data_IF_122608914105
#
_entry.id   IF_122608914105
#
_cell.length_a   1.000
_cell.length_b   1.000
_cell.length_c   1.000
_cell.angle_alpha   90.00
_cell.angle_beta   90.00
_cell.angle_gamma   90.00
#
_symmetry.space_group_name_H-M   'P 1'
#
loop_
_entity.id
_entity.type
_entity.pdbx_description
1 polymer ?
#
# COMPACT_ATOMS: atom_id res chain seq x y z
N UNK A 1 -10.17 -66.21 10.39
CA UNK A 1 -11.12 -65.55 10.11
C UNK A 1 -10.66 -63.65 10.11
N UNK A 2 -10.54 -62.87 9.21
CA UNK A 2 -10.04 -61.82 9.35
C UNK A 2 -11.26 -60.94 9.85
N UNK A 3 -11.53 -60.01 10.99
CA UNK A 3 -12.20 -58.69 11.51
C UNK A 3 -11.92 -57.54 10.91
N UNK A 4 -12.62 -56.85 10.02
CA UNK A 4 -12.47 -55.73 10.17
C UNK A 4 -13.20 -55.14 11.37
N UNK A 5 -12.59 -54.04 12.33
CA UNK A 5 -13.58 -53.17 13.39
C UNK A 5 -12.71 -51.83 12.27
N UNK A 6 -14.61 -51.12 11.95
CA UNK A 6 -14.67 -50.10 11.75
C UNK A 6 -14.62 -49.04 13.05
N UNK A 7 -13.31 -48.34 13.80
CA UNK A 7 -13.37 -47.67 14.75
C UNK A 7 -14.13 -46.13 14.49
N UNK A 8 -15.04 -45.39 15.39
CA UNK A 8 -15.81 -44.83 15.27
C UNK A 8 -14.85 -43.34 15.82
N UNK A 9 -14.01 -42.70 15.81
CA UNK A 9 -13.51 -41.57 16.76
C UNK A 9 -14.21 -40.29 16.35
N UNK A 10 -15.31 -40.31 15.62
CA UNK A 10 -15.97 -38.96 15.66
C UNK A 10 -16.65 -38.15 17.04
N UNK A 11 -17.12 -39.51 17.89
CA UNK A 11 -17.05 -37.81 19.39
C UNK A 11 -15.97 -37.66 19.62
N UNK A 12 -14.88 -38.20 20.28
CA UNK A 12 -13.71 -37.20 20.54
C UNK A 12 -13.23 -36.20 19.48
N UNK A 13 -13.52 -36.47 18.19
CA UNK A 13 -12.74 -35.52 17.23
C UNK A 13 -13.78 -34.18 17.57
N UNK A 14 -15.04 -34.67 17.84
CA UNK A 14 -16.47 -33.73 17.50
C UNK A 14 -16.88 -32.71 18.98
N UNK A 15 -15.89 -33.52 20.00
CA UNK A 15 -16.29 -32.58 21.57
C UNK A 15 -14.65 -31.95 21.58
N UNK A 16 -13.59 -32.35 20.81
CA UNK A 16 -12.27 -31.50 20.24
C UNK A 16 -13.07 -30.28 19.66
N UNK A 17 -13.70 -30.68 18.79
CA UNK A 17 -14.11 -29.51 17.75
C UNK A 17 -14.85 -28.31 18.63
N UNK A 18 -16.00 -29.25 19.45
CA UNK A 18 -16.76 -28.43 20.29
C UNK A 18 -16.16 -27.50 21.56
N UNK A 19 -15.06 -27.84 21.80
CA UNK A 19 -13.70 -27.44 22.87
C UNK A 19 -13.17 -26.29 22.02
N UNK A 20 -12.50 -26.34 20.74
CA UNK A 20 -12.22 -25.71 20.18
C UNK A 20 -13.52 -24.22 20.07
N UNK A 21 -14.27 -24.53 19.60
CA UNK A 21 -15.65 -23.56 19.21
C UNK A 21 -15.56 -22.65 20.76
N UNK A 22 -15.90 -23.48 22.17
CA UNK A 22 -16.14 -23.14 23.16
C UNK A 22 -15.25 -22.22 23.41
N UNK A 23 -13.52 -22.35 23.21
CA UNK A 23 -12.36 -21.64 23.24
C UNK A 23 -12.36 -20.16 22.49
N UNK A 24 -12.78 -20.43 21.16
CA UNK A 24 -13.19 -19.20 19.94
C UNK A 24 -13.92 -18.72 20.61
N UNK A 25 -15.13 -18.23 21.81
CA UNK A 25 -15.94 -17.86 21.82
C UNK A 25 -15.69 -16.80 23.43
N UNK A 26 -14.39 -17.99 24.10
CA UNK A 26 -13.97 -16.84 25.29
C UNK A 26 -12.79 -16.22 24.97
N UNK A 27 -11.84 -16.05 23.47
CA UNK A 27 -10.89 -15.09 23.16
C UNK A 27 -10.65 -15.44 22.10
N UNK A 28 -11.07 -14.48 21.11
CA UNK A 28 -11.45 -14.59 19.52
C UNK A 28 -9.82 -13.91 19.29
N UNK A 29 -9.58 -13.05 20.05
CA UNK A 29 -8.00 -12.21 20.04
C UNK A 29 -7.03 -12.44 18.95
N UNK A 30 -6.71 -13.53 19.25
CA UNK A 30 -5.35 -14.42 18.65
C UNK A 30 -5.60 -14.66 16.97
N UNK A 31 -6.90 -14.62 16.91
CA UNK A 31 -7.13 -14.94 15.11
C UNK A 31 -7.66 -13.74 14.72
N UNK A 32 -8.15 -12.50 15.16
CA UNK A 32 -7.88 -11.17 14.79
C UNK A 32 -6.38 -10.89 14.64
N UNK A 33 -5.61 -11.23 15.24
CA UNK A 33 -4.22 -10.76 15.59
C UNK A 33 -3.44 -11.10 14.41
N UNK A 34 -3.87 -12.71 14.02
CA UNK A 34 -3.35 -13.61 12.86
C UNK A 34 -3.30 -12.94 11.57
N UNK A 35 -5.02 -12.47 11.22
CA UNK A 35 -5.48 -12.39 10.60
C UNK A 35 -5.24 -10.73 9.98
N UNK A 36 -5.01 -9.55 10.65
CA UNK A 36 -4.26 -8.01 10.66
C UNK A 36 -2.96 -8.41 10.26
N UNK A 37 -2.23 -9.42 10.89
CA UNK A 37 -0.66 -9.25 10.32
C UNK A 37 -0.17 -9.88 9.44
N UNK A 38 -1.12 -10.79 8.56
CA UNK A 38 -1.15 -11.10 7.59
C UNK A 38 -1.79 -10.58 6.38
N UNK A 39 -3.00 -9.24 6.58
CA UNK A 39 -3.45 -8.29 5.85
C UNK A 39 -2.15 -7.13 5.46
N UNK A 40 -1.58 -7.12 6.59
CA UNK A 40 -0.53 -5.84 6.55
C UNK A 40 0.57 -7.06 5.48
N UNK A 41 0.80 -7.71 6.02
CA UNK A 41 2.18 -8.49 4.92
C UNK A 41 1.99 -8.69 3.43
N UNK A 42 0.77 -9.10 3.28
CA UNK A 42 0.67 -9.08 2.41
C UNK A 42 0.25 -8.08 1.66
N UNK A 43 -0.58 -7.15 1.89
CA UNK A 43 0.01 -5.90 1.32
C UNK A 43 1.40 -4.95 1.20
N UNK A 44 2.37 -5.51 2.27
CA UNK A 44 3.76 -4.93 1.96
C UNK A 44 4.47 -6.35 0.31
N UNK A 45 4.10 -7.51 0.11
CA UNK A 45 4.35 -8.64 -0.53
C UNK A 45 3.87 -7.87 -1.69
N UNK A 46 2.23 -7.25 -1.91
CA UNK A 46 2.19 -6.75 -2.58
C UNK A 46 2.97 -5.34 -4.04
N UNK A 47 3.56 -4.38 -2.85
CA UNK A 47 4.71 -3.44 -2.90
C UNK A 47 5.79 -3.86 -3.44
N UNK A 48 6.23 -5.12 -3.48
CA UNK A 48 7.18 -6.26 -3.69
C UNK A 48 6.98 -6.60 -5.71
N UNK A 49 5.75 -7.32 -5.50
CA UNK A 49 5.42 -8.02 -7.01
C UNK A 49 4.99 -7.05 -7.53
N UNK A 50 4.89 -5.36 -7.06
CA UNK A 50 4.16 -4.37 -8.34
C UNK A 50 2.68 -4.78 -8.69
N UNK A 51 2.59 -5.17 -8.10
CA UNK A 51 0.47 -6.29 -8.32
C UNK A 51 -0.44 -5.73 -7.25
N UNK A 52 -1.97 -5.41 -7.69
CA UNK A 52 -2.91 -5.57 -6.41
C UNK A 52 -3.27 -6.81 -6.22
N UNK A 53 -4.36 -6.63 -5.36
CA UNK A 53 -4.98 -7.33 -4.51
C UNK A 53 -5.07 -8.68 -5.88
N UNK A 54 -6.04 -8.24 -6.61
CA UNK A 54 -6.29 -8.69 -7.99
C UNK A 54 -5.38 -9.49 -8.67
N UNK A 55 -3.95 -9.37 -8.40
CA UNK A 55 -3.23 -9.88 -9.24
C UNK A 55 -2.72 -9.33 -10.13
N UNK A 56 -3.39 -7.94 -11.21
CA UNK A 56 -3.19 -7.01 -12.14
C UNK A 56 -1.99 -6.05 -11.71
N UNK A 57 -1.01 -6.48 -12.61
CA UNK A 57 0.18 -5.07 -12.45
C UNK A 57 -0.60 -3.81 -12.51
N UNK A 58 0.66 -2.95 -11.47
CA UNK A 58 0.35 -1.42 -11.63
C UNK A 58 0.81 -0.68 -12.19
N UNK A 59 0.35 0.10 -13.00
CA UNK A 59 0.98 0.91 -14.16
C UNK A 59 1.87 1.65 -13.44
N UNK A 60 3.06 1.83 -14.50
CA UNK A 60 4.28 2.21 -13.39
C UNK A 60 4.10 3.53 -13.85
N UNK A 61 4.88 4.08 -12.56
CA UNK A 61 5.01 5.64 -12.22
C UNK A 61 5.88 6.22 -13.27
N UNK A 62 5.63 7.55 -13.88
CA UNK A 62 6.45 8.21 -14.44
C UNK A 62 8.04 8.24 -14.07
N UNK A 63 8.07 8.29 -12.53
CA UNK A 63 9.77 8.43 -11.88
C UNK A 63 9.96 6.91 -12.30
N UNK A 64 9.18 6.14 -11.92
CA UNK A 64 9.72 4.73 -12.29
C UNK A 64 10.19 4.15 -13.54
N UNK A 65 9.73 5.09 -14.64
CA UNK A 65 9.93 4.98 -15.97
C UNK A 65 11.57 5.72 -16.45
N UNK A 66 11.79 7.20 -15.88
CA UNK A 66 12.59 7.37 -15.82
C UNK A 66 13.86 7.29 -15.63
N UNK A 67 13.80 6.94 -14.44
CA UNK A 67 14.75 7.15 -12.95
C UNK A 67 14.88 5.77 -12.57
N UNK A 68 14.01 4.34 -12.61
CA UNK A 68 13.73 3.12 -12.74
C UNK A 68 13.36 3.17 -11.16
N UNK A 69 13.58 2.00 -10.56
CA UNK A 69 12.60 1.49 -9.27
C UNK A 69 11.34 1.31 -9.85
N UNK A 70 10.78 0.84 -8.04
CA UNK A 70 9.58 0.02 -7.91
C UNK A 70 8.93 1.54 -7.76
N UNK A 71 7.36 1.36 -8.45
CA UNK A 71 6.10 2.14 -8.27
C UNK A 71 5.36 2.42 -6.81
N UNK A 72 5.24 3.34 -6.49
CA UNK A 72 4.87 3.46 -5.26
C UNK A 72 5.97 3.43 -3.64
N UNK A 73 6.78 3.01 -4.40
CA UNK A 73 8.71 2.97 -3.50
C UNK A 73 9.42 4.01 -4.32
N UNK A 74 9.02 5.14 -3.72
CA UNK A 74 10.12 6.45 -3.60
C UNK A 74 11.22 6.31 -2.40
N UNK A 75 10.95 6.67 -1.32
CA UNK A 75 11.34 6.90 -0.20
C UNK A 75 10.90 5.86 0.69
N UNK A 76 10.28 4.63 0.48
CA UNK A 76 9.71 3.68 1.02
C UNK A 76 8.96 4.27 2.03
N UNK A 77 8.65 5.61 2.27
CA UNK A 77 7.39 6.15 2.99
C UNK A 77 6.23 5.40 3.26
N UNK A 78 5.09 5.14 2.39
CA UNK A 78 4.18 4.26 2.24
C UNK A 78 4.29 2.98 2.68
N UNK A 79 5.21 2.47 1.86
CA UNK A 79 5.56 1.27 2.30
C UNK A 79 5.46 0.63 3.83
N UNK A 80 6.41 2.00 4.70
CA UNK A 80 6.51 1.71 6.31
C UNK A 80 5.55 2.40 7.11
N UNK A 81 4.59 2.98 6.23
CA UNK A 81 3.46 3.58 6.99
C UNK A 81 2.26 2.14 7.08
N UNK A 82 2.57 1.28 6.18
CA UNK A 82 1.18 -0.06 6.49
C UNK A 82 1.75 -0.86 7.40
N UNK A 83 0.27 -0.76 8.71
CA UNK A 83 0.20 -0.78 9.95
C UNK A 83 -1.04 -1.93 10.09
N UNK A 84 -1.06 -3.00 11.21
CA UNK A 84 -2.20 -3.25 11.69
C UNK A 84 -2.80 -3.26 13.06
N UNK A 85 -4.07 -3.28 12.79
CA UNK A 85 -4.71 -3.21 14.24
C UNK A 85 -5.62 -4.30 14.33
N UNK A 86 -5.75 -5.18 15.98
CA UNK A 86 -6.91 -5.83 16.13
C UNK A 86 -7.33 -5.68 17.25
N UNK A 87 -8.45 -6.55 17.67
CA UNK A 87 -9.25 -6.56 18.90
C UNK A 87 -9.67 -7.67 18.95
N UNK A 88 -10.82 -7.94 20.12
CA UNK A 88 -11.66 -8.88 20.42
C UNK A 88 -12.43 -9.87 19.03
N UNK A 89 -12.88 -8.66 18.57
CA UNK A 89 -13.62 -8.84 17.09
C UNK A 89 -13.54 -8.02 15.89
N UNK A 90 -12.70 -7.27 15.78
CA UNK A 90 -11.85 -6.47 14.29
C UNK A 90 -10.24 -6.97 14.18
N UNK A 91 -10.23 -6.86 12.80
CA UNK A 91 -8.79 -7.19 12.32
C UNK A 91 -8.40 -6.17 11.41
N UNK A 92 -7.99 -5.13 11.31
CA UNK A 92 -7.55 -4.24 10.00
C UNK A 92 -6.45 -3.30 10.09
N UNK A 93 -5.86 -3.02 8.82
CA UNK A 93 -4.88 -3.00 8.24
C UNK A 93 -5.11 -1.77 7.55
N UNK A 94 -3.93 -0.60 7.09
CA UNK A 94 -3.84 0.06 6.32
C UNK A 94 -2.81 1.11 6.54
N UNK A 95 -3.16 2.77 5.66
CA UNK A 95 -2.06 3.32 6.19
C UNK A 95 -2.52 4.96 6.24
N UNK A 96 -2.13 5.49 7.30
CA UNK A 96 -2.47 6.83 7.52
C UNK A 96 -1.71 8.18 6.61
N UNK A 97 -1.14 8.10 5.73
CA UNK A 97 -0.54 9.01 4.79
C UNK A 97 -1.94 9.31 3.73
N UNK A 98 -1.82 10.91 4.09
CA UNK A 98 -2.85 11.27 2.81
C UNK A 98 -3.34 10.75 1.45
N UNK A 99 -1.82 10.84 0.48
CA UNK A 99 -1.62 10.58 0.12
C UNK A 99 -1.90 8.69 -0.61
N UNK A 100 -2.40 7.86 0.45
CA UNK A 100 -2.75 6.71 0.27
C UNK A 100 -3.66 6.23 -0.43
N UNK A 101 -5.05 7.13 0.07
CA UNK A 101 -6.35 6.93 -1.20
C UNK A 101 -6.16 7.24 -2.37
N UNK A 102 -5.49 8.77 -2.78
CA UNK A 102 -5.74 8.77 -4.23
C UNK A 102 -4.91 7.33 -4.69
N UNK A 103 -4.05 6.69 -4.41
CA UNK A 103 -3.18 5.72 -4.79
C UNK A 103 -4.09 4.40 -4.78
N UNK A 104 -5.11 4.31 -3.94
CA UNK A 104 -5.47 3.32 -3.52
C UNK A 104 -6.57 3.17 -4.99
N UNK A 105 -7.54 4.34 -4.66
CA UNK A 105 -8.40 4.35 -5.52
C UNK A 105 -8.47 5.42 -7.29
N UNK A 106 -6.94 5.84 -7.28
CA UNK A 106 -6.95 6.61 -8.44
C UNK A 106 -7.66 8.10 -8.22
N UNK A 107 -8.16 9.00 -8.85
CA UNK A 107 -8.70 10.41 -9.38
C UNK A 107 -7.61 11.07 -9.91
N UNK A 108 -8.30 12.05 -9.50
CA UNK A 108 -8.47 13.28 -10.21
C UNK A 108 -7.62 14.22 -9.07
N UNK A 109 -6.26 15.10 -9.13
CA UNK A 109 -6.06 15.81 -8.40
C UNK A 109 -6.12 17.35 -8.89
N UNK A 110 -7.25 17.87 -8.26
CA UNK A 110 -7.02 19.27 -8.92
C UNK A 110 -5.70 20.45 -8.50
N UNK A 111 -5.94 21.31 -9.44
CA UNK A 111 -4.77 22.47 -8.90
C UNK A 111 -5.67 23.57 -9.41
N UNK A 112 -5.48 24.45 -8.27
CA UNK A 112 -6.24 25.88 -8.79
C UNK A 112 -5.11 26.51 -9.88
N UNK A 113 -5.74 27.69 -10.33
CA UNK A 113 -4.95 28.51 -10.83
C UNK A 113 -3.90 29.15 -10.07
N UNK A 114 -2.67 29.66 -10.05
CA UNK A 114 -1.57 30.25 -9.53
C UNK A 114 -0.71 31.46 -10.31
N UNK A 115 -0.16 32.34 -9.43
CA UNK A 115 0.97 33.22 -10.22
C UNK A 115 2.15 32.84 -9.68
N UNK A 116 3.35 32.56 -10.23
CA UNK A 116 4.28 31.85 -10.17
C UNK A 116 5.19 33.28 -10.65
N UNK A 117 6.30 33.54 -9.73
CA UNK A 117 7.35 34.18 -10.19
C UNK A 117 8.70 33.16 -11.10
N UNK A 118 9.06 33.62 -11.92
CA UNK A 118 10.14 32.90 -12.55
C UNK A 118 11.35 33.96 -12.71
N UNK A 119 12.42 33.35 -12.45
CA UNK A 119 13.84 33.95 -12.41
C UNK A 119 14.35 33.56 -14.10
N UNK A 120 14.56 34.24 -14.93
CA UNK A 120 15.43 33.94 -16.14
C UNK A 120 16.60 34.62 -16.31
N UNK A 121 17.96 33.99 -16.87
CA UNK A 121 18.73 34.82 -16.70
C UNK A 121 18.93 35.44 -18.27
N UNK A 122 20.10 36.92 -17.93
CA UNK A 122 20.25 37.58 -19.02
C UNK A 122 21.71 37.53 -19.25
N UNK A 123 21.83 38.20 -20.73
CA UNK A 123 23.20 38.25 -21.51
C UNK A 123 23.18 39.82 -20.72
N UNK A 124 24.61 40.33 -20.70
CA UNK A 124 25.37 41.64 -20.56
C UNK A 124 24.29 42.77 -20.95
N UNK A 125 23.88 42.44 -21.51
CA UNK A 125 22.95 43.36 -22.53
C UNK A 125 21.57 43.55 -22.18
N UNK A 126 20.99 42.60 -21.49
CA UNK A 126 19.74 42.82 -20.82
C UNK A 126 18.76 41.74 -21.73
N UNK A 127 19.15 40.95 -22.67
CA UNK A 127 18.61 39.75 -23.26
C UNK A 127 17.99 38.77 -22.65
N UNK A 128 17.35 37.90 -22.96
CA UNK A 128 16.75 36.36 -22.50
C UNK A 128 17.72 35.41 -22.93
N UNK A 129 18.86 34.74 -22.07
CA UNK A 129 19.14 33.71 -22.42
C UNK A 129 18.63 32.15 -22.88
N UNK A 130 18.88 32.01 -24.09
CA UNK A 130 17.94 30.81 -24.37
C UNK A 130 18.63 29.15 -24.14
N UNK A 131 18.13 28.42 -24.54
CA UNK A 131 18.62 27.34 -24.25
C UNK A 131 19.51 26.73 -25.58
N UNK A 132 20.15 26.08 -25.54
CA UNK A 132 21.32 25.48 -26.45
C UNK A 132 20.60 24.61 -27.03
N UNK A 133 19.44 23.90 -26.79
CA UNK A 133 18.59 22.91 -27.29
C UNK A 133 17.46 23.27 -27.99
N UNK A 134 16.89 24.51 -27.30
CA UNK A 134 15.68 25.00 -28.02
C UNK A 134 15.55 26.52 -27.97
N UNK A 135 16.03 27.19 -29.02
CA UNK A 135 16.11 29.00 -28.69
C UNK A 135 14.58 29.74 -28.24
N UNK A 136 13.40 28.95 -28.52
CA UNK A 136 12.05 29.43 -27.47
C UNK A 136 12.34 29.43 -26.39
N UNK A 137 13.13 28.46 -25.75
CA UNK A 137 12.67 28.39 -24.29
C UNK A 137 14.04 29.01 -23.17
N UNK A 138 13.75 29.98 -22.38
CA UNK A 138 14.71 30.91 -21.37
C UNK A 138 15.56 29.96 -21.05
N UNK A 139 17.00 30.38 -20.24
CA UNK A 139 17.48 29.63 -19.12
C UNK A 139 17.13 30.43 -17.83
N UNK A 140 16.59 29.23 -16.99
CA UNK A 140 16.29 29.52 -15.72
C UNK A 140 17.48 29.87 -15.08
N UNK A 141 17.34 31.11 -14.20
CA UNK A 141 18.31 31.22 -13.24
C UNK A 141 18.39 31.05 -11.71
N UNK A 142 19.46 30.84 -11.61
CA UNK A 142 19.52 30.39 -9.50
C UNK A 142 19.56 31.64 -9.00
N UNK A 143 19.03 31.33 -7.73
CA UNK A 143 18.88 32.69 -7.24
C UNK A 143 20.30 33.94 -6.93
N UNK A 144 21.16 33.41 -6.61
CA UNK A 144 22.78 34.21 -6.37
C UNK A 144 23.10 34.31 -7.98
N UNK A 145 22.22 34.16 -8.83
CA UNK A 145 22.72 34.76 -10.67
C UNK A 145 22.24 35.96 -10.53
N UNK A 146 23.44 36.97 -10.51
CA UNK A 146 23.35 38.38 -10.71
C UNK A 146 22.52 38.91 -11.99
N UNK A 147 22.61 38.22 -13.21
CA UNK A 147 22.31 38.67 -13.99
C UNK A 147 21.17 38.16 -14.72
N UNK A 148 19.78 38.23 -14.22
CA UNK A 148 18.52 37.70 -14.16
C UNK A 148 17.11 38.99 -14.31
N UNK A 149 16.28 38.56 -14.91
CA UNK A 149 14.86 38.88 -15.18
C UNK A 149 14.30 38.56 -14.33
N UNK A 150 13.01 39.09 -13.57
CA UNK A 150 11.90 38.05 -12.63
C UNK A 150 10.91 38.56 -13.72
N UNK A 151 10.15 37.92 -13.86
CA UNK A 151 8.58 38.03 -14.33
C UNK A 151 7.21 37.14 -13.47
N UNK A 152 6.08 37.69 -13.50
CA UNK A 152 5.49 36.64 -13.18
C UNK A 152 4.85 36.30 -14.48
N UNK A 153 4.36 35.18 -14.26
CA UNK A 153 3.52 34.22 -14.97
C UNK A 153 2.38 33.38 -14.07
N UNK A 154 0.90 33.19 -14.87
CA UNK A 154 0.34 32.61 -14.83
C UNK A 154 0.17 31.32 -15.18
N UNK A 155 -0.37 30.61 -14.06
CA UNK A 155 -0.66 29.06 -14.45
C UNK A 155 -2.24 29.34 -14.03
N UNK A 156 -2.97 28.70 -15.15
CA UNK A 156 -3.93 28.23 -15.10
C UNK A 156 -4.28 27.16 -14.53
N UNK A 157 -5.50 26.77 -14.01
CA UNK A 157 -6.14 25.77 -13.03
C UNK A 157 -6.24 24.47 -14.20
N UNK A 158 -5.55 23.54 -13.52
CA UNK A 158 -5.46 22.03 -14.48
C UNK A 158 -5.65 20.98 -13.59
N UNK A 159 -5.78 19.98 -14.02
CA UNK A 159 -6.26 18.43 -13.11
C UNK A 159 -5.21 17.86 -13.52
N UNK A 160 -4.70 16.77 -12.74
CA UNK A 160 -3.94 15.29 -12.61
C UNK A 160 -4.11 14.26 -12.61
N UNK A 161 -4.50 13.46 -13.75
CA UNK A 161 -5.06 12.05 -13.30
C UNK A 161 -4.43 11.38 -12.74
N UNK A 162 -4.73 10.52 -11.75
CA UNK A 162 -3.86 9.40 -10.69
C UNK A 162 -4.16 8.45 -11.54
N UNK A 163 -3.89 7.24 -11.67
CA UNK A 163 -4.31 6.18 -11.98
C UNK A 163 -4.42 5.12 -10.55
N UNK A 164 -5.71 4.65 -10.42
CA UNK A 164 -5.44 3.41 -9.27
C UNK A 164 -4.34 2.72 -9.33
N UNK A 165 -3.58 2.59 -8.06
CA UNK A 165 -3.28 0.89 -7.64
C UNK A 165 -3.51 0.53 -6.19
N UNK A 166 -4.07 -0.65 -6.51
CA UNK A 166 -4.59 -1.29 -5.39
C UNK A 166 -4.13 -1.80 -4.54
N UNK A 167 -3.40 -1.51 -3.31
CA UNK A 167 -2.57 -2.17 -2.58
C UNK A 167 -3.33 -3.05 -1.16
N UNK A 168 -4.18 -2.16 -0.79
CA UNK A 168 -5.29 -2.74 -0.04
C UNK A 168 -6.57 -3.35 -0.63
N UNK A 169 -7.00 -4.49 0.39
CA UNK A 169 -7.69 -5.46 -0.29
C UNK A 169 -7.49 -6.99 0.26
N UNK A 170 -8.19 -7.77 0.20
CA UNK A 170 -8.34 -9.29 0.28
C UNK A 170 -8.90 -10.02 -1.09
N UNK A 171 -7.76 -10.78 -1.76
CA UNK A 171 -8.27 -11.86 -2.91
C UNK A 171 -8.55 -13.36 -1.98
N UNK A 172 -9.05 -14.04 -3.34
CA UNK A 172 -9.36 -15.53 -3.11
C UNK A 172 -8.34 -15.70 -2.03
N UNK A 173 -6.97 -16.09 -2.69
CA UNK A 173 -6.14 -16.97 -2.13
C UNK A 173 -5.95 -15.53 -0.76
N UNK A 174 -6.06 -14.76 -0.27
CA UNK A 174 -5.69 -14.55 0.86
C UNK A 174 -6.50 -14.31 1.82
N UNK A 175 -7.89 -15.19 1.28
CA UNK A 175 -9.26 -15.70 2.06
C UNK A 175 -8.87 -16.42 2.70
N UNK A 176 -8.10 -17.88 1.78
CA UNK A 176 -8.10 -19.09 2.29
C UNK A 176 -6.55 -19.32 2.99
N UNK A 177 -5.84 -18.03 2.64
CA UNK A 177 -4.77 -18.20 3.91
C UNK A 177 -5.44 -17.64 5.12
N UNK A 178 -5.78 -16.75 5.44
CA UNK A 178 -6.54 -16.28 6.86
C UNK A 178 -7.90 -17.61 7.26
N UNK A 179 -8.19 -18.28 6.44
CA UNK A 179 -8.78 -19.33 6.82
C UNK A 179 -8.09 -20.32 7.38
N UNK A 180 -6.72 -21.02 6.97
CA UNK A 180 -5.77 -21.71 7.71
C UNK A 180 -5.02 -20.81 8.59
N UNK A 181 -4.96 -19.89 8.72
CA UNK A 181 -4.40 -18.91 10.04
C UNK A 181 -5.02 -19.60 10.72
N UNK A 182 -6.33 -19.09 10.71
CA UNK A 182 -7.46 -19.53 11.76
C UNK A 182 -7.38 -20.68 12.55
N UNK A 183 -7.75 -21.70 12.08
CA UNK A 183 -7.52 -23.40 12.25
C UNK A 183 -6.12 -23.29 12.72
N UNK A 184 -4.64 -22.92 12.32
CA UNK A 184 -3.55 -23.04 13.80
C UNK A 184 -3.67 -22.53 14.52
N UNK A 185 -4.17 -21.33 14.57
CA UNK A 185 -4.28 -20.48 15.76
C UNK A 185 -5.06 -21.23 16.85
N UNK A 186 -6.51 -21.61 16.03
CA UNK A 186 -7.00 -22.48 16.97
C UNK A 186 -6.46 -23.68 17.59
N UNK A 187 -5.42 -24.59 16.73
CA UNK A 187 -4.90 -25.59 17.10
C UNK A 187 -3.67 -25.39 18.12
N UNK A 188 -2.95 -24.30 18.09
CA UNK A 188 -2.42 -24.12 19.04
C UNK A 188 -2.50 -23.43 20.29
N UNK A 189 -4.07 -23.02 20.30
CA UNK A 189 -4.47 -22.85 21.72
C UNK A 189 -5.09 -23.75 22.38
N UNK A 190 -5.10 -24.92 21.91
CA UNK A 190 -5.22 -26.27 22.62
C UNK A 190 -4.46 -26.51 22.78
N UNK A 191 -3.32 -26.93 22.57
CA UNK A 191 -1.61 -27.58 23.01
C UNK A 191 -1.35 -26.86 23.50
N UNK A 192 -1.73 -25.53 24.65
CA UNK A 192 -1.34 -24.98 25.71
C UNK A 192 -2.14 -24.70 26.92
N UNK A 193 -3.07 -25.41 26.72
CA UNK A 193 -4.46 -25.47 28.02
C UNK A 193 -3.85 -26.76 28.36
N UNK A 194 -3.44 -27.97 27.62
CA UNK A 194 -2.85 -28.36 28.31
C UNK A 194 -1.44 -29.04 29.20
N UNK A 195 -0.70 -27.89 29.48
CA UNK A 195 0.77 -28.32 30.43
C UNK A 195 0.72 -27.08 31.34
N UNK A 196 -0.81 -26.96 32.37
CA UNK A 196 -0.60 -26.41 33.59
C UNK A 196 -1.99 -27.16 34.61
#
# INVERSE_FOLDING_TARGET
MVKAAIHYDGQRALDAALTRLAVLGRSPRPIFQAIANYGENSTRLRFEKQAGPDGSAWKPSGRALKAGGQTLVKSRRLLRSITSVYGGNFAAWGSNLPYARIHQLGGDIERAARSVRVRLRTDARGNLMRQANNRNLARFARDGHKRARESWHEVGAYKIRMPARPFLGVNREDLWSMGRLTVQVIRAAEGGAGAR
#
